data_IF_424855108520
#
_entry.id   IF_424855108520
#
_cell.length_a   1.000
_cell.length_b   1.000
_cell.length_c   1.000
_cell.angle_alpha   90.00
_cell.angle_beta   90.00
_cell.angle_gamma   90.00
#
_symmetry.space_group_name_H-M   'P 1'
#
loop_
_entity.id
_entity.type
_entity.pdbx_description
1 polymer ?
#
# COMPACT_ATOMS: atom_id res chain seq x y z
N UNK A 1 28.17 -9.14 -22.78
CA UNK A 1 26.53 -9.89 -22.50
C UNK A 1 25.48 -9.60 -22.88
N UNK A 2 25.09 -11.13 -22.95
CA UNK A 2 23.99 -11.22 -23.60
C UNK A 2 22.84 -10.89 -23.26
N UNK A 3 21.89 -10.10 -23.74
CA UNK A 3 20.44 -9.89 -23.58
C UNK A 3 19.63 -11.47 -23.89
N UNK A 4 19.15 -11.82 -22.85
CA UNK A 4 17.54 -12.37 -22.78
C UNK A 4 16.72 -12.23 -22.67
N UNK A 5 15.83 -12.02 -23.18
CA UNK A 5 14.83 -11.45 -22.89
C UNK A 5 13.62 -12.62 -21.87
N UNK A 6 13.60 -11.84 -20.86
CA UNK A 6 12.66 -12.11 -19.32
C UNK A 6 11.57 -13.50 -19.99
N UNK A 7 11.26 -14.36 -19.98
CA UNK A 7 10.66 -15.66 -20.62
C UNK A 7 9.90 -15.76 -19.11
N UNK A 8 8.44 -15.82 -19.75
CA UNK A 8 6.81 -16.15 -18.71
C UNK A 8 7.31 -17.80 -18.65
N UNK A 9 8.40 -17.69 -17.37
CA UNK A 9 8.19 -18.76 -16.59
C UNK A 9 7.01 -19.22 -16.09
N UNK A 10 6.27 -20.48 -16.27
CA UNK A 10 5.04 -20.84 -15.40
C UNK A 10 5.41 -22.02 -14.69
N UNK A 11 4.34 -21.60 -13.39
CA UNK A 11 4.51 -21.93 -11.96
C UNK A 11 5.03 -23.14 -11.48
N UNK A 12 4.89 -24.07 -12.57
CA UNK A 12 5.32 -25.49 -12.69
C UNK A 12 7.29 -25.60 -12.87
N UNK A 13 7.81 -24.59 -13.56
CA UNK A 13 8.89 -24.81 -13.82
C UNK A 13 9.80 -23.97 -12.34
N UNK A 14 9.04 -23.08 -11.36
CA UNK A 14 9.47 -22.53 -10.50
C UNK A 14 9.56 -23.90 -9.26
N UNK A 15 8.36 -24.09 -8.98
CA UNK A 15 8.09 -25.16 -7.98
C UNK A 15 7.18 -26.38 -9.27
N UNK A 16 8.13 -27.46 -9.09
CA UNK A 16 8.33 -28.44 -10.07
C UNK A 16 7.02 -29.34 -9.30
N UNK A 17 6.59 -29.87 -10.11
CA UNK A 17 5.34 -30.96 -9.24
C UNK A 17 5.59 -31.36 -8.47
N UNK A 18 5.46 -31.27 -7.09
CA UNK A 18 6.04 -32.59 -5.55
C UNK A 18 4.45 -33.11 -5.42
N UNK A 19 4.37 -34.32 -4.80
CA UNK A 19 3.01 -35.26 -4.79
C UNK A 19 2.29 -34.69 -3.87
N UNK A 20 0.66 -35.29 -4.49
CA UNK A 20 -0.10 -35.49 -3.70
C UNK A 20 -0.14 -35.95 -2.06
N UNK A 21 1.17 -36.35 -1.48
CA UNK A 21 1.36 -36.82 -0.17
C UNK A 21 1.12 -35.33 0.77
N UNK A 22 -0.12 -35.68 1.86
CA UNK A 22 -0.18 -34.10 2.95
C UNK A 22 0.80 -34.48 3.59
N UNK A 23 1.43 -33.76 4.18
CA UNK A 23 2.37 -33.51 5.35
C UNK A 23 3.96 -32.60 4.86
N UNK A 24 4.04 -32.21 4.23
CA UNK A 24 5.56 -31.54 4.31
C UNK A 24 5.07 -29.86 4.43
N UNK A 25 6.15 -29.09 5.62
CA UNK A 25 6.51 -28.23 5.53
C UNK A 25 7.85 -28.18 4.75
N UNK A 26 7.90 -26.76 3.52
CA UNK A 26 8.62 -27.20 2.70
C UNK A 26 9.16 -25.37 2.77
N UNK A 27 9.95 -25.01 3.45
CA UNK A 27 10.11 -23.55 3.52
C UNK A 27 10.80 -23.53 2.16
N UNK A 28 10.62 -22.98 0.89
CA UNK A 28 11.02 -22.65 -0.23
C UNK A 28 12.32 -21.29 -0.24
N UNK A 29 13.33 -21.79 0.34
CA UNK A 29 14.55 -21.04 0.18
C UNK A 29 15.24 -21.47 -1.72
N UNK A 30 14.70 -20.45 -2.65
CA UNK A 30 15.79 -20.11 -3.91
C UNK A 30 16.10 -18.94 -3.62
N UNK A 31 17.10 -18.88 -3.18
CA UNK A 31 18.05 -17.60 -3.15
C UNK A 31 18.59 -17.10 -4.82
N UNK A 32 17.98 -15.89 -4.99
CA UNK A 32 18.42 -15.29 -5.60
C UNK A 32 17.23 -13.85 -5.57
N UNK A 33 16.98 -12.87 -5.00
CA UNK A 33 16.16 -11.73 -5.22
C UNK A 33 16.93 -10.76 -6.30
N UNK A 34 16.38 -10.78 -7.52
CA UNK A 34 16.56 -9.96 -8.91
C UNK A 34 16.33 -8.81 -7.99
N UNK A 35 16.95 -7.74 -8.59
CA UNK A 35 17.02 -6.43 -7.61
C UNK A 35 16.29 -6.06 -9.51
N UNK A 36 15.48 -4.54 -9.03
CA UNK A 36 15.22 -3.27 -9.86
C UNK A 36 16.83 -2.81 -9.58
N UNK A 37 17.98 -2.84 -10.20
CA UNK A 37 19.40 -1.86 -9.84
C UNK A 37 19.39 -0.39 -11.05
N UNK A 38 18.90 0.65 -10.14
CA UNK A 38 18.80 1.71 -11.04
C UNK A 38 19.88 2.52 -10.10
N UNK A 39 20.56 3.25 -10.72
CA UNK A 39 21.74 3.95 -10.06
C UNK A 39 21.32 4.95 -9.03
N UNK A 40 21.68 4.16 -7.82
CA UNK A 40 21.44 4.72 -6.14
C UNK A 40 19.97 4.36 -5.97
N UNK A 41 19.63 3.13 -6.52
CA UNK A 41 18.20 2.96 -5.82
C UNK A 41 18.07 1.32 -6.11
N UNK A 42 18.23 0.64 -5.28
CA UNK A 42 18.11 -0.54 -5.18
C UNK A 42 16.96 -1.31 -4.87
N UNK A 43 15.93 -1.70 -5.37
CA UNK A 43 14.70 -2.38 -5.25
C UNK A 43 14.64 -3.78 -5.71
N UNK A 44 14.31 -4.66 -4.05
CA UNK A 44 14.20 -6.08 -5.01
C UNK A 44 13.02 -6.34 -5.52
N UNK A 45 12.80 -7.33 -6.27
CA UNK A 45 11.49 -7.74 -7.18
C UNK A 45 10.69 -8.55 -6.67
N UNK A 46 11.44 -9.44 -6.14
CA UNK A 46 10.25 -10.22 -5.11
C UNK A 46 10.98 -11.03 -3.77
N UNK A 47 10.45 -10.71 -2.88
CA UNK A 47 11.02 -11.11 -1.72
C UNK A 47 10.41 -11.70 -0.46
N UNK A 48 8.60 -11.99 -0.80
CA UNK A 48 8.33 -12.83 0.26
C UNK A 48 8.15 -14.17 -0.09
N UNK A 49 8.89 -15.44 0.98
CA UNK A 49 8.46 -16.62 0.59
C UNK A 49 7.20 -16.22 1.69
N UNK A 50 5.80 -16.84 0.43
CA UNK A 50 4.57 -17.01 0.91
C UNK A 50 4.70 -18.69 1.29
N UNK A 51 3.73 -19.00 2.97
CA UNK A 51 3.58 -20.22 3.69
C UNK A 51 2.18 -20.38 3.43
N UNK A 52 2.28 -21.25 1.99
CA UNK A 52 1.16 -22.24 1.95
C UNK A 52 0.37 -23.20 3.10
N UNK A 53 -0.57 -22.12 3.61
CA UNK A 53 -1.61 -22.59 4.91
C UNK A 53 -2.81 -23.67 3.97
N UNK A 54 -2.54 -24.57 3.93
CA UNK A 54 -4.08 -25.46 3.77
C UNK A 54 -4.26 -25.65 4.88
N UNK A 55 -5.45 -25.05 4.83
CA UNK A 55 -6.58 -24.99 5.80
C UNK A 55 -7.59 -25.78 5.44
N UNK A 56 -8.29 -26.46 5.44
CA UNK A 56 -9.84 -26.90 5.12
C UNK A 56 -10.84 -26.24 6.45
N UNK A 57 -11.17 -24.50 5.60
CA UNK A 57 -12.29 -24.24 6.03
C UNK A 57 -13.13 -24.30 5.37
N UNK A 58 -14.17 -24.88 5.18
CA UNK A 58 -15.67 -25.34 4.58
C UNK A 58 -16.17 -24.32 3.47
N UNK A 59 -15.64 -23.22 3.25
CA UNK A 59 -15.91 -22.00 2.78
C UNK A 59 -15.02 -21.62 1.50
N UNK A 60 -15.17 -22.19 0.70
CA UNK A 60 -14.72 -21.25 -1.10
C UNK A 60 -13.31 -21.52 -1.07
N UNK A 61 -13.07 -22.84 -1.79
CA UNK A 61 -11.82 -22.94 -3.10
C UNK A 61 -10.91 -23.01 -2.89
N UNK A 62 -9.80 -23.63 -3.90
CA UNK A 62 -8.65 -23.96 -3.98
C UNK A 62 -7.97 -23.29 -5.16
N UNK A 63 -6.07 -22.44 -4.73
CA UNK A 63 -5.44 -22.00 -5.40
C UNK A 63 -5.52 -21.08 -6.82
N UNK A 64 -5.12 -19.86 -7.27
CA UNK A 64 -3.98 -19.68 -8.32
C UNK A 64 -2.82 -18.74 -7.77
N UNK A 65 -2.01 -18.30 -8.77
CA UNK A 65 -0.82 -17.69 -8.47
C UNK A 65 -0.66 -16.30 -9.80
N UNK A 66 -0.40 -14.83 -9.15
CA UNK A 66 -0.27 -13.86 -10.00
C UNK A 66 1.10 -13.51 -10.45
N UNK A 67 0.69 -12.11 -11.48
CA UNK A 67 1.87 -11.75 -12.55
C UNK A 67 2.96 -11.06 -11.86
N UNK A 68 3.69 -10.70 -13.00
CA UNK A 68 5.53 -9.53 -12.68
C UNK A 68 4.91 -8.31 -12.09
N UNK A 69 5.93 -8.02 -11.15
CA UNK A 69 5.95 -7.00 -10.52
C UNK A 69 6.28 -5.50 -11.13
N UNK A 70 5.71 -4.66 -11.21
CA UNK A 70 6.92 -3.13 -11.48
C UNK A 70 6.57 -2.25 -10.08
N UNK A 71 7.57 -1.42 -9.89
CA UNK A 71 7.89 -0.72 -8.17
C UNK A 71 7.30 0.43 -8.53
N UNK A 72 6.62 0.50 -7.26
CA UNK A 72 5.52 2.00 -6.91
C UNK A 72 6.04 1.89 -4.96
N UNK A 73 6.35 3.44 -4.94
CA UNK A 73 6.98 4.33 -3.84
C UNK A 73 5.64 4.52 -3.18
N UNK A 74 6.00 4.04 -1.94
CA UNK A 74 5.08 4.47 -0.76
C UNK A 74 5.24 6.05 0.17
N UNK A 75 4.71 6.69 0.03
CA UNK A 75 4.41 8.13 0.93
C UNK A 75 4.22 8.22 2.07
N UNK A 76 3.60 7.39 3.16
CA UNK A 76 3.09 7.65 4.47
C UNK A 76 2.65 6.76 4.51
N UNK A 77 2.29 6.51 6.02
CA UNK A 77 1.84 4.92 6.71
C UNK A 77 0.65 4.30 6.82
N UNK A 78 -0.12 5.21 6.11
CA UNK A 78 -1.54 4.30 6.10
C UNK A 78 -2.59 4.54 4.76
N UNK A 79 -3.56 3.69 4.30
CA UNK A 79 -4.19 3.89 2.89
C UNK A 79 -4.92 5.18 2.56
N UNK A 80 -5.31 6.05 3.63
CA UNK A 80 -5.76 7.41 3.39
C UNK A 80 -5.06 8.09 2.39
N UNK A 81 -3.67 8.45 2.90
CA UNK A 81 -2.61 9.14 2.25
C UNK A 81 -2.36 9.04 1.05
N UNK A 82 -2.07 7.60 0.66
CA UNK A 82 -1.28 7.42 -0.34
C UNK A 82 -2.61 7.05 -1.19
N UNK A 83 -3.61 6.82 -1.16
CA UNK A 83 -4.92 6.88 -1.54
C UNK A 83 -5.33 8.79 -2.11
N UNK A 84 -4.84 9.45 -1.35
CA UNK A 84 -5.12 10.97 -1.58
C UNK A 84 -4.04 11.22 -2.47
N UNK A 85 -2.58 10.93 -2.76
CA UNK A 85 -1.59 11.19 -3.28
C UNK A 85 -2.14 10.72 -4.35
N UNK A 86 -2.61 9.58 -5.12
CA UNK A 86 -2.95 8.65 -5.91
C UNK A 86 -3.80 9.95 -6.95
N UNK A 87 -5.29 10.17 -6.09
CA UNK A 87 -6.18 11.15 -6.87
C UNK A 87 -6.38 12.16 -6.14
N UNK A 88 -5.57 13.22 -6.11
CA UNK A 88 -5.53 14.15 -6.49
C UNK A 88 -4.39 15.04 -6.23
N UNK A 89 -2.87 14.52 -6.16
CA UNK A 89 -1.68 14.89 -6.04
C UNK A 89 -1.02 15.99 -5.22
N UNK A 90 -2.27 16.01 -4.19
CA UNK A 90 -2.40 16.98 -2.86
C UNK A 90 -1.23 16.57 -1.81
N UNK A 91 -0.55 17.53 -0.92
CA UNK A 91 -0.03 17.03 0.26
C UNK A 91 -0.99 17.04 1.37
N UNK A 92 -0.54 15.84 2.32
CA UNK A 92 -1.72 15.65 3.31
C UNK A 92 -1.99 17.08 4.25
N UNK A 93 -0.86 17.70 4.54
CA UNK A 93 -1.34 19.08 5.54
C UNK A 93 -2.81 19.95 4.70
N UNK A 94 -2.71 20.02 3.17
CA UNK A 94 -3.87 20.83 2.50
C UNK A 94 -5.11 19.85 2.51
N UNK A 95 -4.82 18.61 2.51
CA UNK A 95 -6.23 17.53 2.34
C UNK A 95 -6.80 17.62 3.88
N UNK A 96 -5.85 17.88 4.66
CA UNK A 96 -6.35 17.64 6.97
C UNK A 96 -6.62 19.44 6.95
N UNK A 97 -6.27 20.04 6.31
CA UNK A 97 -6.75 21.67 6.65
C UNK A 97 -8.17 21.82 5.84
N UNK A 98 -8.25 21.26 4.15
CA UNK A 98 -9.44 21.72 3.94
C UNK A 98 -10.76 21.10 3.96
N UNK A 99 -9.99 19.57 4.36
CA UNK A 99 -11.00 18.72 3.52
C UNK A 99 -11.82 18.12 5.06
N UNK A 100 -11.52 18.18 6.23
CA UNK A 100 -11.31 17.62 7.80
C UNK A 100 -12.89 18.11 8.22
N UNK A 101 -13.77 16.77 8.16
CA UNK A 101 -15.47 17.32 7.92
C UNK A 101 -16.23 17.61 6.76
N UNK A 102 -15.32 18.03 5.78
CA UNK A 102 -15.52 18.80 5.04
C UNK A 102 -15.70 18.33 3.30
N UNK A 103 -15.49 16.87 3.54
CA UNK A 103 -14.84 16.21 2.35
C UNK A 103 -15.94 16.52 0.72
N UNK A 104 -16.91 16.53 1.36
CA UNK A 104 -17.74 17.08 0.05
C UNK A 104 -17.41 18.54 -0.73
N UNK A 105 -16.46 19.18 -0.22
CA UNK A 105 -16.11 20.29 -0.25
C UNK A 105 -15.06 20.00 -1.22
N UNK A 106 -14.39 19.14 -0.89
CA UNK A 106 -12.96 18.70 -1.47
C UNK A 106 -12.91 17.63 -2.44
N UNK A 107 -14.55 17.27 -2.86
CA UNK A 107 -14.79 16.35 -4.12
C UNK A 107 -13.88 17.09 -5.22
N UNK A 108 -13.64 18.43 -5.19
CA UNK A 108 -13.40 19.04 -6.47
C UNK A 108 -11.14 18.99 -6.94
N UNK A 109 -11.16 18.64 -5.51
CA UNK A 109 -9.57 18.16 -5.65
C UNK A 109 -8.86 16.53 -6.09
N UNK A 110 -10.73 15.56 -5.96
CA UNK A 110 -10.11 14.63 -6.83
C UNK A 110 -10.01 14.40 -8.15
N UNK A 111 -9.54 13.41 -8.45
CA UNK A 111 -9.09 13.16 -10.49
C UNK A 111 -10.59 12.85 -10.49
N UNK A 112 -11.64 12.05 -10.16
CA UNK A 112 -12.72 11.79 -11.09
C UNK A 112 -13.53 13.07 -11.18
N UNK A 113 -13.41 14.15 -10.45
CA UNK A 113 -13.99 15.44 -10.82
C UNK A 113 -13.67 16.22 -12.04
N UNK A 114 -12.48 15.64 -12.35
CA UNK A 114 -11.86 16.03 -13.70
C UNK A 114 -12.14 15.15 -14.83
N UNK A 115 -11.93 14.52 -14.51
CA UNK A 115 -12.81 13.45 -15.86
C UNK A 115 -14.15 14.12 -15.56
N UNK A 116 -15.26 13.95 -14.94
CA UNK A 116 -16.53 14.12 -14.52
C UNK A 116 -16.83 15.64 -15.72
N UNK A 117 -15.58 16.57 -15.54
CA UNK A 117 -15.84 17.81 -16.31
C UNK A 117 -15.10 17.75 -17.25
N UNK A 118 -14.45 16.62 -17.82
CA UNK A 118 -14.46 16.48 -19.02
C UNK A 118 -15.69 15.63 -20.12
N UNK A 119 -16.74 15.53 -19.42
CA UNK A 119 -17.88 14.57 -19.81
C UNK A 119 -17.53 12.99 -19.75
N UNK A 120 -16.99 12.49 -18.99
CA UNK A 120 -16.63 10.90 -18.68
C UNK A 120 -18.25 10.96 -17.15
N UNK A 121 -18.73 9.97 -17.38
CA UNK A 121 -19.34 9.68 -16.37
C UNK A 121 -18.41 8.82 -15.31
N UNK A 122 -18.94 8.85 -14.02
CA UNK A 122 -17.49 8.90 -13.05
C UNK A 122 -18.18 7.61 -12.25
N UNK A 123 -17.76 6.77 -11.38
CA UNK A 123 -18.00 5.68 -10.29
C UNK A 123 -17.01 5.53 -8.90
N UNK A 124 -17.36 5.61 -8.43
CA UNK A 124 -16.39 5.36 -6.99
C UNK A 124 -16.97 4.16 -6.13
N UNK A 125 -16.65 3.16 -5.63
CA UNK A 125 -16.95 1.88 -5.17
C UNK A 125 -16.28 1.55 -4.17
N UNK A 126 -16.04 1.14 -2.60
CA UNK A 126 -15.34 0.53 -1.82
C UNK A 126 -16.41 -0.59 -1.00
N UNK A 127 -15.59 -1.79 -0.52
CA UNK A 127 -16.33 -2.62 -0.40
C UNK A 127 -15.75 -2.44 1.31
N UNK A 128 -16.25 -3.42 2.20
CA UNK A 128 -15.43 -3.48 3.73
C UNK A 128 -15.95 -2.23 4.40
N UNK A 129 -16.91 -1.28 4.41
CA UNK A 129 -17.40 -0.09 5.00
C UNK A 129 -17.27 0.53 6.58
N UNK A 130 -17.16 -0.85 7.15
CA UNK A 130 -16.52 -0.80 8.73
C UNK A 130 -14.83 -1.05 9.22
N UNK A 131 -14.11 -0.66 8.03
CA UNK A 131 -13.08 -0.31 7.91
C UNK A 131 -12.70 1.32 7.98
N UNK A 132 -12.16 2.31 8.77
CA UNK A 132 -12.32 3.49 8.82
C UNK A 132 -11.19 4.11 8.16
N UNK A 133 -10.47 3.44 7.26
CA UNK A 133 -8.72 3.67 6.34
C UNK A 133 -9.26 4.78 4.92
N UNK A 134 -10.08 5.04 4.54
CA UNK A 134 -10.65 5.70 3.19
C UNK A 134 -11.70 7.26 3.78
N UNK A 135 -12.88 7.37 3.11
CA UNK A 135 -13.58 8.34 3.08
C UNK A 135 -14.63 7.57 4.31
N UNK A 136 -14.21 7.70 5.85
CA UNK A 136 -14.94 7.23 6.89
C UNK A 136 -14.63 8.52 7.60
N UNK A 137 -15.75 8.48 8.94
CA UNK A 137 -14.92 9.48 9.67
C UNK A 137 -14.83 10.89 9.83
N UNK A 138 -13.51 11.22 9.53
CA UNK A 138 -13.08 12.44 9.77
C UNK A 138 -13.37 13.23 8.05
N UNK A 139 -13.36 12.43 7.32
CA UNK A 139 -13.21 12.66 5.72
C UNK A 139 -14.13 11.67 5.30
N UNK A 140 -15.68 11.79 5.75
CA UNK A 140 -16.59 11.52 4.96
C UNK A 140 -17.27 12.11 4.23
N UNK A 141 -17.79 11.82 3.07
CA UNK A 141 -18.95 12.18 2.01
C UNK A 141 -20.46 12.04 2.54
N UNK A 142 -20.96 13.20 3.07
CA UNK A 142 -22.19 13.54 2.93
C UNK A 142 -23.34 13.20 1.93
N UNK A 143 -22.64 14.41 0.33
CA UNK A 143 -23.32 14.10 -0.63
C UNK A 143 -22.35 12.62 -1.64
N UNK A 144 -23.02 12.84 -2.21
CA UNK A 144 -23.14 11.69 -3.47
C UNK A 144 -21.28 12.17 -4.65
N UNK A 145 -20.45 11.20 -4.27
CA UNK A 145 -19.06 12.10 -4.70
C UNK A 145 -18.56 12.02 -6.29
N UNK A 146 -19.87 10.90 -6.91
CA UNK A 146 -19.93 10.36 -7.90
C UNK A 146 -20.97 10.23 -8.93
N UNK A 147 -21.07 9.57 -9.94
CA UNK A 147 -22.33 9.75 -10.83
C UNK A 147 -22.63 8.26 -10.21
N UNK A 148 -21.82 7.36 -10.25
CA UNK A 148 -22.59 5.75 -9.37
C UNK A 148 -21.16 5.97 -8.10
N UNK A 149 -21.99 5.76 -7.28
CA UNK A 149 -21.60 5.23 -5.83
C UNK A 149 -22.51 4.09 -5.26
N UNK A 150 -21.06 2.75 -5.04
CA UNK A 150 -21.90 1.71 -4.32
C UNK A 150 -22.12 1.43 -3.20
N UNK A 151 -21.61 2.77 -2.40
CA UNK A 151 -21.78 2.89 -0.87
C UNK A 151 -23.20 3.01 -0.13
N UNK A 152 -24.10 2.77 -1.13
CA UNK A 152 -25.35 2.08 -0.11
C UNK A 152 -26.15 1.11 -0.13
N UNK A 153 -25.06 0.01 -1.54
CA UNK A 153 -25.57 -0.88 -1.74
C UNK A 153 -24.28 -2.11 -0.26
N UNK A 154 -23.17 -1.58 -0.20
CA UNK A 154 -22.45 -1.91 0.79
C UNK A 154 -22.83 -1.25 2.07
N UNK A 155 -23.44 -0.21 2.66
CA UNK A 155 -24.14 -0.10 3.79
C UNK A 155 -25.01 -0.87 4.25
N UNK A 156 -26.47 -1.17 3.76
CA UNK A 156 -27.30 -2.02 3.50
C UNK A 156 -26.67 -3.53 3.91
N UNK A 157 -25.66 -3.84 3.09
CA UNK A 157 -25.26 -5.20 2.88
C UNK A 157 -24.19 -5.62 3.89
N UNK A 158 -23.69 -4.89 4.24
CA UNK A 158 -22.17 -5.43 5.18
C UNK A 158 -22.95 -4.61 6.47
N UNK A 159 -23.61 -3.28 7.37
CA UNK A 159 -24.00 -2.68 7.82
C UNK A 159 -24.86 -2.75 8.88
N UNK A 160 -26.45 -2.97 7.87
CA UNK A 160 -27.65 -3.04 8.37
C UNK A 160 -28.33 -4.49 8.71
N UNK A 161 -27.72 -5.81 7.38
CA UNK A 161 -28.34 -6.84 7.98
C UNK A 161 -27.90 -7.94 9.45
N UNK A 162 -27.14 -7.61 9.85
CA UNK A 162 -26.02 -7.59 10.91
C UNK A 162 -25.63 -8.84 10.27
N UNK A 163 -24.79 -8.71 9.38
CA UNK A 163 -23.90 -9.71 8.55
C UNK A 163 -22.42 -9.09 9.20
N UNK A 164 -22.23 -10.90 9.86
CA UNK A 164 -20.35 -10.83 10.80
C UNK A 164 -19.63 -10.99 9.70
N UNK A 165 -19.82 -11.46 8.63
CA UNK A 165 -18.89 -11.91 7.47
C UNK A 165 -18.06 -9.97 7.16
N UNK A 166 -16.47 -10.42 7.55
CA UNK A 166 -15.52 -9.56 7.16
C UNK A 166 -15.89 -10.04 5.63
N UNK A 167 -16.05 -10.94 4.93
CA UNK A 167 -15.80 -11.08 3.46
C UNK A 167 -16.91 -11.18 2.68
N UNK A 168 -18.06 -11.12 3.52
CA UNK A 168 -19.03 -11.29 2.21
C UNK A 168 -20.17 -10.59 2.62
N UNK A 169 -21.40 -9.78 1.10
CA UNK A 169 -22.28 -9.07 1.34
C UNK A 169 -22.92 -9.98 1.09
N UNK A 170 -23.82 -10.22 1.93
CA UNK A 170 -25.09 -11.18 1.27
C UNK A 170 -24.67 -12.53 1.45
N UNK A 171 -24.54 -13.32 0.22
CA UNK A 171 -24.24 -14.85 -0.08
C UNK A 171 -23.06 -15.18 -1.02
N UNK A 172 -22.65 -13.53 -1.48
CA UNK A 172 -21.26 -13.45 -2.69
C UNK A 172 -20.19 -12.78 -1.61
N UNK A 173 -18.90 -13.20 -1.76
CA UNK A 173 -17.64 -12.23 -1.67
C UNK A 173 -18.08 -10.70 -1.68
N UNK A 174 -17.55 -8.93 -0.85
CA UNK A 174 -17.59 -8.40 -1.00
C UNK A 174 -16.78 -8.32 -2.33
N UNK A 175 -15.71 -8.49 -2.43
CA UNK A 175 -15.04 -7.85 -3.94
C UNK A 175 -15.36 -8.47 -4.92
N UNK A 176 -15.94 -9.56 -4.85
CA UNK A 176 -16.84 -10.17 -6.38
C UNK A 176 -17.98 -9.40 -6.83
N UNK A 177 -18.66 -8.83 -5.75
CA UNK A 177 -20.01 -7.57 -5.92
C UNK A 177 -18.82 -6.42 -6.84
N UNK A 178 -17.85 -5.90 -5.81
CA UNK A 178 -17.27 -5.27 -6.37
C UNK A 178 -16.73 -5.21 -8.07
N UNK A 179 -16.10 -5.96 -8.11
CA UNK A 179 -15.72 -6.53 -9.65
C UNK A 179 -16.51 -6.42 -10.71
N UNK A 180 -17.60 -7.24 -10.03
CA UNK A 180 -18.82 -7.45 -10.99
C UNK A 180 -19.41 -6.26 -11.59
N UNK A 181 -19.42 -5.17 -10.23
CA UNK A 181 -20.17 -3.96 -10.41
C UNK A 181 -19.10 -3.26 -11.58
N UNK A 182 -17.69 -3.32 -11.23
CA UNK A 182 -16.59 -2.37 -11.78
C UNK A 182 -17.06 -2.79 -13.63
N UNK A 183 -17.00 -3.88 -14.01
CA UNK A 183 -17.13 -4.70 -15.01
C UNK A 183 -18.50 -3.95 -15.40
N UNK A 184 -19.35 -4.10 -14.66
CA UNK A 184 -21.03 -3.45 -15.77
C UNK A 184 -20.99 -2.58 -16.00
N UNK A 185 -20.27 -1.50 -15.05
CA UNK A 185 -20.40 -0.06 -15.57
C UNK A 185 -19.64 -0.09 -16.80
N UNK A 186 -18.13 -0.73 -16.46
CA UNK A 186 -17.42 -0.71 -17.78
C UNK A 186 -17.71 -0.99 -19.52
N UNK A 187 -18.67 -1.94 -19.59
CA UNK A 187 -19.70 -2.66 -20.22
C UNK A 187 -21.05 -1.88 -20.03
N UNK A 188 -21.50 -0.99 -19.65
CA UNK A 188 -22.56 -0.08 -19.83
C UNK A 188 -21.75 0.89 -20.71
N UNK A 189 -20.93 1.73 -20.53
CA UNK A 189 -20.38 2.64 -20.58
C UNK A 189 -19.21 2.35 -21.82
N UNK A 190 -19.44 1.62 -22.71
CA UNK A 190 -18.01 0.91 -23.52
C UNK A 190 -17.89 1.72 -24.52
N UNK A 191 -19.14 2.34 -24.54
CA UNK A 191 -19.23 3.49 -26.24
C UNK A 191 -19.09 4.64 -25.25
N UNK A 192 -18.95 5.18 -24.51
CA UNK A 192 -19.07 6.29 -23.84
C UNK A 192 -17.79 6.66 -23.03
N UNK A 193 -17.18 7.70 -22.83
CA UNK A 193 -15.97 8.09 -21.99
C UNK A 193 -16.56 8.14 -20.27
N UNK A 194 -15.93 6.97 -19.44
CA UNK A 194 -15.81 6.75 -18.24
C UNK A 194 -15.05 6.54 -17.37
N UNK A 195 -14.74 6.90 -16.17
CA UNK A 195 -13.97 6.97 -15.07
C UNK A 195 -14.29 6.28 -14.06
N UNK A 196 -13.65 5.08 -13.61
CA UNK A 196 -13.90 4.31 -12.21
C UNK A 196 -12.96 4.12 -11.51
N UNK A 197 -13.05 4.56 -10.10
CA UNK A 197 -12.32 3.90 -8.67
C UNK A 197 -13.30 2.85 -7.89
N UNK A 198 -12.77 1.70 -7.94
CA UNK A 198 -13.17 0.52 -7.49
C UNK A 198 -12.03 0.28 -5.81
N UNK A 199 -12.06 0.01 -4.71
CA UNK A 199 -11.00 -0.25 -3.68
C UNK A 199 -11.60 -1.39 -3.06
N UNK A 200 -10.83 -2.31 -3.10
CA UNK A 200 -11.02 -3.67 -2.65
C UNK A 200 -10.37 -3.58 -0.90
N UNK A 201 -10.94 -3.60 0.00
CA UNK A 201 -10.18 -4.07 1.57
C UNK A 201 -10.41 -5.63 1.96
N UNK A 202 -11.41 -6.42 1.12
CA UNK A 202 -11.86 -7.55 2.06
C UNK A 202 -10.66 -8.80 2.07
N UNK A 203 -9.38 -9.10 1.22
CA UNK A 203 -8.49 -10.30 0.74
C UNK A 203 -7.73 -9.59 0.85
N UNK A 204 -7.08 -8.25 1.68
CA UNK A 204 -5.66 -7.94 1.77
C UNK A 204 -5.46 -7.37 2.70
N UNK A 205 -6.26 -6.56 3.59
CA UNK A 205 -6.20 -5.38 4.46
C UNK A 205 -6.09 -6.42 5.89
N UNK A 206 -6.17 -7.29 6.56
CA UNK A 206 -6.38 -7.89 7.76
C UNK A 206 -5.05 -8.63 7.72
N UNK A 207 -4.08 -9.32 8.88
CA UNK A 207 -2.78 -9.69 9.02
C UNK A 207 -3.43 -11.17 8.40
N UNK A 208 -4.41 -11.93 8.73
CA UNK A 208 -5.33 -13.30 8.93
C UNK A 208 -5.92 -13.24 7.19
N UNK A 209 -5.57 -12.45 6.08
CA UNK A 209 -6.41 -12.34 4.84
C UNK A 209 -5.60 -13.31 3.28
N UNK A 210 -6.24 -13.84 3.31
CA UNK A 210 -5.62 -14.65 1.97
C UNK A 210 -6.07 -14.28 0.46
N UNK A 211 -5.20 -12.87 0.30
CA UNK A 211 -5.31 -12.33 -0.82
C UNK A 211 -5.14 -13.57 -1.85
N UNK A 212 -4.25 -14.45 -1.89
CA UNK A 212 -4.80 -15.60 -3.00
C UNK A 212 -6.16 -16.42 -3.02
N UNK A 213 -7.37 -16.00 -2.43
CA UNK A 213 -8.65 -16.40 -2.58
C UNK A 213 -9.27 -15.13 -3.76
N UNK A 214 -8.72 -13.97 -4.16
CA UNK A 214 -8.87 -12.76 -4.70
C UNK A 214 -8.29 -13.45 -6.35
N UNK A 215 -7.40 -14.27 -6.63
CA UNK A 215 -7.03 -14.69 -7.98
C UNK A 215 -7.89 -14.98 -8.89
N UNK A 216 -8.76 -15.68 -8.31
CA UNK A 216 -9.49 -16.48 -9.77
C UNK A 216 -10.68 -15.26 -9.99
N UNK A 217 -11.09 -14.52 -8.80
CA UNK A 217 -11.98 -13.39 -9.10
C UNK A 217 -10.98 -12.18 -10.17
N UNK A 218 -10.22 -11.82 -9.78
CA UNK A 218 -9.36 -11.01 -10.88
C UNK A 218 -8.87 -11.61 -12.37
N UNK A 219 -9.29 -13.07 -12.66
CA UNK A 219 -8.90 -13.79 -13.69
C UNK A 219 -9.73 -13.33 -14.15
N UNK A 220 -11.35 -13.87 -13.62
CA UNK A 220 -12.54 -13.61 -14.46
C UNK A 220 -12.72 -12.12 -14.89
N UNK A 221 -12.54 -11.50 -13.79
CA UNK A 221 -12.88 -9.61 -14.66
C UNK A 221 -12.21 -9.53 -15.38
N UNK A 222 -10.61 -9.84 -15.37
CA UNK A 222 -9.88 -9.69 -16.45
C UNK A 222 -10.19 -10.20 -17.80
N UNK A 223 -10.78 -11.31 -18.16
CA UNK A 223 -10.62 -12.19 -19.14
C UNK A 223 -12.12 -11.42 -19.57
N UNK A 224 -13.45 -11.26 -18.74
CA UNK A 224 -14.55 -10.91 -19.17
C UNK A 224 -14.74 -9.17 -19.61
N UNK A 225 -13.55 -8.41 -19.18
CA UNK A 225 -12.56 -7.03 -19.89
C UNK A 225 -12.50 -7.43 -21.29
N UNK A 226 -11.90 -8.29 -21.57
CA UNK A 226 -11.01 -8.68 -23.32
C UNK A 226 -12.16 -9.39 -24.07
N UNK A 227 -12.99 -10.17 -23.41
CA UNK A 227 -13.84 -10.78 -24.63
C UNK A 227 -15.14 -9.95 -24.88
N UNK A 228 -15.14 -8.65 -23.74
CA UNK A 228 -16.48 -7.87 -24.44
C UNK A 228 -15.96 -6.55 -25.19
N UNK A 229 -14.49 -6.44 -25.61
CA UNK A 229 -13.82 -5.51 -26.27
C UNK A 229 -13.21 -4.13 -25.80
N UNK A 230 -13.61 -4.31 -24.08
CA UNK A 230 -13.30 -2.93 -23.22
C UNK A 230 -12.19 -2.89 -23.26
N UNK A 231 -11.24 -3.86 -23.37
CA UNK A 231 -9.52 -3.40 -23.32
C UNK A 231 -9.44 -2.61 -24.43
N UNK A 232 -10.04 -2.53 -25.59
CA UNK A 232 -9.32 -1.98 -26.60
C UNK A 232 -9.39 -0.26 -26.82
N UNK A 233 -9.85 0.53 -25.90
CA UNK A 233 -10.35 1.82 -25.49
C UNK A 233 -10.26 1.89 -23.71
N UNK A 234 -9.97 1.05 -22.88
CA UNK A 234 -9.70 1.32 -21.62
C UNK A 234 -8.41 1.25 -20.51
N UNK A 235 -8.02 1.99 -20.03
CA UNK A 235 -6.79 2.04 -18.88
C UNK A 235 -7.67 1.43 -18.30
N UNK A 236 -7.03 0.40 -17.47
CA UNK A 236 -7.07 -0.65 -16.74
C UNK A 236 -5.99 -0.75 -15.52
N UNK A 237 -5.95 -0.30 -14.51
CA UNK A 237 -4.95 -0.19 -13.15
C UNK A 237 -5.26 -0.55 -12.12
N UNK A 238 -4.36 -1.93 -11.93
CA UNK A 238 -4.47 -2.15 -10.57
C UNK A 238 -3.61 -1.59 -9.92
N UNK A 239 -3.14 -1.08 -8.44
CA UNK A 239 -3.02 -1.13 -7.64
C UNK A 239 -2.84 -0.87 -6.06
N UNK A 240 -1.74 -1.27 -5.05
CA UNK A 240 -2.71 -0.95 -3.53
C UNK A 240 -1.94 0.62 -3.13
N UNK A 241 -2.07 0.51 -2.15
CA UNK A 241 -2.08 1.83 -0.88
C UNK A 241 -0.43 1.56 -0.45
N UNK A 242 -0.55 0.10 0.55
CA UNK A 242 0.83 -0.31 1.12
C UNK A 242 1.10 -1.71 1.29
N UNK A 243 1.90 -2.58 1.31
CA UNK A 243 2.45 -3.95 1.40
C UNK A 243 1.65 -4.26 3.12
N UNK A 244 1.79 -4.94 3.87
CA UNK A 244 1.72 -5.55 5.09
C UNK A 244 2.19 -4.69 5.83
N UNK A 245 1.35 -4.12 6.89
CA UNK A 245 2.17 -3.14 7.92
C UNK A 245 1.74 -3.87 9.59
N UNK A 246 0.96 -5.08 9.57
CA UNK A 246 1.16 -5.57 11.08
C UNK A 246 1.72 -7.02 11.25
N UNK A 247 2.02 -7.57 12.52
CA UNK A 247 1.88 -9.03 12.54
C UNK A 247 3.22 -9.40 11.72
N UNK A 248 3.13 -10.98 12.13
CA UNK A 248 4.28 -12.14 12.32
C UNK A 248 5.10 -11.30 11.05
N UNK A 249 4.23 -11.28 9.79
CA UNK A 249 5.13 -10.88 8.62
C UNK A 249 6.07 -9.60 8.37
N UNK A 250 5.44 -9.12 10.04
CA UNK A 250 6.68 -7.49 9.99
C UNK A 250 8.16 -7.83 10.35
N UNK A 251 8.19 -8.94 10.96
CA UNK A 251 9.70 -9.63 11.95
C UNK A 251 10.62 -10.02 10.78
N UNK A 252 10.13 -10.43 9.83
CA UNK A 252 10.94 -10.46 8.74
C UNK A 252 11.52 -9.06 8.02
N UNK A 253 13.00 -9.26 7.56
CA UNK A 253 13.64 -8.28 6.85
C UNK A 253 13.35 -7.73 5.58
N UNK A 254 12.65 -8.77 4.43
CA UNK A 254 11.82 -8.86 3.42
C UNK A 254 10.65 -7.48 3.51
N UNK A 255 9.81 -7.29 5.33
CA UNK A 255 9.10 -6.40 5.27
C UNK A 255 9.16 -4.78 5.44
N UNK A 256 10.52 -4.91 5.04
CA UNK A 256 11.01 -3.61 5.46
C UNK A 256 10.55 -2.85 3.91
N UNK A 257 10.98 -3.39 2.57
CA UNK A 257 10.45 -3.34 1.63
C UNK A 257 9.17 -3.35 1.20
N UNK A 258 8.46 -4.71 1.66
CA UNK A 258 6.60 -4.82 1.23
C UNK A 258 6.45 -3.50 1.54
N UNK A 259 6.38 -3.04 2.60
CA UNK A 259 5.18 -1.67 3.40
C UNK A 259 5.54 -0.77 2.57
N UNK A 260 6.77 -1.23 1.78
CA UNK A 260 7.46 0.25 1.36
C UNK A 260 7.21 -0.01 -0.03
N UNK A 261 6.71 -0.70 -1.02
CA UNK A 261 6.76 -1.13 -2.54
C UNK A 261 5.37 -1.40 -2.61
N UNK A 262 4.14 -0.93 -2.76
CA UNK A 262 2.91 -1.42 -3.43
C UNK A 262 2.75 -1.90 -4.44
N UNK A 263 2.02 -2.97 -4.86
CA UNK A 263 1.44 -3.44 -5.90
C UNK A 263 1.30 -2.12 -6.84
N UNK A 264 1.41 -2.12 -8.22
CA UNK A 264 1.03 -1.22 -9.25
C UNK A 264 1.16 -2.17 -10.79
N UNK A 265 -0.04 -1.98 -11.27
CA UNK A 265 0.12 -2.78 -12.56
C UNK A 265 -0.97 -2.18 -14.01
N UNK A 266 -0.57 -2.12 -15.15
CA UNK A 266 -1.25 -0.96 -15.81
C UNK A 266 -1.67 -1.98 -17.06
N UNK A 267 -2.88 -1.83 -17.67
CA UNK A 267 -3.33 -2.11 -18.97
C UNK A 267 -3.17 -1.00 -19.72
N UNK A 268 -2.29 -0.63 -21.04
CA UNK A 268 -2.94 0.55 -21.51
C UNK A 268 -3.50 -0.14 -22.58
N UNK A 269 -4.69 0.24 -23.27
CA UNK A 269 -5.36 -0.08 -24.37
C UNK A 269 -4.90 -0.13 -25.38
N UNK A 270 -5.16 -0.97 -26.37
CA UNK A 270 -4.63 -1.45 -27.79
C UNK A 270 -4.49 -0.18 -28.66
N UNK A 271 -6.29 0.77 -28.62
CA UNK A 271 -5.66 2.41 -28.94
C UNK A 271 -4.64 3.65 -29.19
N UNK A 272 -4.68 3.27 -27.49
CA UNK A 272 -3.83 4.25 -27.22
C UNK A 272 -2.21 3.56 -27.33
N UNK A 273 -1.68 2.46 -27.33
CA UNK A 273 -0.68 1.78 -27.84
C UNK A 273 0.12 1.87 -29.22
N UNK A 274 -1.24 2.56 -30.16
CA UNK A 274 -0.95 2.25 -32.05
C UNK A 274 -0.84 4.00 -32.08
N UNK A 275 -1.73 4.85 -31.29
CA UNK A 275 -1.80 5.76 -31.41
C UNK A 275 -0.64 7.11 -31.11
N UNK A 276 -0.12 6.27 -30.03
CA UNK A 276 0.73 6.79 -28.66
C UNK A 276 1.94 6.38 -28.83
N UNK A 277 2.75 5.52 -29.78
CA UNK A 277 3.60 4.49 -29.44
C UNK A 277 4.73 5.03 -28.32
N UNK A 278 5.44 6.44 -28.60
CA UNK A 278 6.29 7.43 -27.96
C UNK A 278 5.96 7.35 -26.44
N UNK A 279 4.54 7.73 -25.93
CA UNK A 279 4.05 7.08 -25.14
C UNK A 279 4.29 5.77 -24.19
N UNK A 280 3.98 5.37 -24.97
CA UNK A 280 3.08 3.84 -24.21
C UNK A 280 5.40 2.91 -24.12
N UNK A 281 6.44 3.10 -25.05
CA UNK A 281 7.97 3.60 -24.78
C UNK A 281 8.07 3.66 -23.18
N UNK A 282 7.59 4.92 -23.37
CA UNK A 282 8.51 5.62 -21.99
C UNK A 282 7.77 4.64 -21.08
N UNK A 283 6.39 4.35 -21.14
CA UNK A 283 5.65 3.55 -20.05
C UNK A 283 6.59 2.23 -19.90
N UNK A 284 6.64 1.75 -20.97
CA UNK A 284 7.83 -0.08 -20.56
C UNK A 284 8.64 -0.01 -20.07
N UNK A 285 9.63 1.55 -20.51
CA UNK A 285 10.95 1.82 -19.83
C UNK A 285 10.38 2.13 -18.31
N UNK A 286 9.74 2.54 -17.66
CA UNK A 286 9.46 3.43 -16.32
C UNK A 286 8.99 1.56 -15.43
N UNK A 287 8.76 0.27 -15.98
CA UNK A 287 8.71 -0.75 -15.46
C UNK A 287 9.86 -0.49 -14.53
N UNK A 288 11.06 -0.49 -14.68
CA UNK A 288 12.27 -0.17 -14.00
C UNK A 288 12.52 0.71 -13.41
N UNK A 289 11.50 1.61 -13.26
CA UNK A 289 11.56 3.46 -12.95
C UNK A 289 11.01 3.01 -11.42
N UNK A 290 11.95 3.75 -10.10
CA UNK A 290 10.75 4.23 -9.19
C UNK A 290 9.50 5.19 -9.18
N UNK A 291 8.41 4.66 -9.31
CA UNK A 291 7.07 5.19 -9.54
C UNK A 291 6.41 5.45 -8.26
N UNK A 292 5.73 6.71 -8.30
CA UNK A 292 5.24 7.00 -6.88
C UNK A 292 3.65 7.02 -7.48
N UNK A 293 2.56 6.93 -6.21
CA UNK A 293 1.57 7.36 -6.47
C UNK A 293 1.06 8.78 -7.05
N UNK A 294 1.98 10.00 -6.79
CA UNK A 294 2.18 11.34 -7.33
C UNK A 294 2.07 11.03 -8.79
N UNK A 295 3.02 10.14 -9.29
CA UNK A 295 3.35 9.97 -11.12
C UNK A 295 2.21 9.04 -11.42
N UNK A 296 1.36 8.46 -10.85
CA UNK A 296 -0.33 7.83 -11.09
C UNK A 296 -0.93 9.14 -11.24
N UNK A 297 -1.22 10.19 -10.33
CA UNK A 297 -2.08 11.24 -10.61
C UNK A 297 -1.75 12.11 -11.48
N UNK A 298 -0.60 12.37 -11.98
CA UNK A 298 0.18 12.82 -13.25
C UNK A 298 -0.36 12.34 -14.75
N UNK A 299 -0.37 10.73 -14.25
CA UNK A 299 -0.76 10.00 -15.75
C UNK A 299 -2.53 10.07 -15.89
N UNK A 300 -3.10 9.61 -14.54
CA UNK A 300 -4.33 10.24 -14.67
C UNK A 300 -4.83 11.19 -15.32
N UNK A 301 -4.32 12.39 -15.22
CA UNK A 301 -3.90 13.55 -15.60
C UNK A 301 -4.21 13.70 -17.07
N UNK A 302 -2.92 13.50 -17.36
CA UNK A 302 -2.43 12.97 -18.83
C UNK A 302 -3.29 12.29 -19.60
N UNK A 303 -4.14 11.35 -19.13
CA UNK A 303 -5.38 10.04 -19.47
C UNK A 303 -5.96 11.36 -20.15
N UNK A 304 -6.64 12.00 -19.41
CA UNK A 304 -7.88 12.89 -19.39
C UNK A 304 -7.52 14.01 -20.51
N UNK A 305 -6.46 14.78 -20.39
CA UNK A 305 -5.80 15.83 -21.35
C UNK A 305 -5.74 14.79 -22.57
N UNK A 306 -4.89 13.91 -23.08
CA UNK A 306 -5.43 13.53 -24.42
C UNK A 306 -6.59 13.31 -24.82
N UNK A 307 -7.89 12.48 -24.15
CA UNK A 307 -8.64 12.76 -24.65
C UNK A 307 -9.44 14.09 -24.94
N UNK A 308 -9.33 15.02 -24.15
CA UNK A 308 -9.50 15.99 -25.04
C UNK A 308 -9.08 16.46 -26.34
N UNK A 309 -7.82 16.24 -26.40
CA UNK A 309 -7.38 16.28 -27.52
C UNK A 309 -6.45 17.77 -26.76
N UNK A 310 -5.85 18.27 -25.62
CA UNK A 310 -4.99 19.20 -24.99
C UNK A 310 -3.77 18.92 -25.31
N UNK A 311 -3.24 20.41 -25.01
CA UNK A 311 -1.52 20.21 -24.60
C UNK A 311 -1.59 19.75 -22.61
N UNK A 312 -0.95 18.53 -22.48
CA UNK A 312 -0.31 18.35 -21.26
C UNK A 312 0.26 19.44 -20.78
N UNK A 313 0.17 19.99 -19.78
CA UNK A 313 1.03 20.66 -18.77
C UNK A 313 1.32 20.09 -17.72
N UNK A 314 3.09 19.81 -17.61
CA UNK A 314 3.69 19.17 -16.55
C UNK A 314 3.55 19.64 -15.30
N UNK A 315 3.90 18.93 -14.15
CA UNK A 315 4.06 18.99 -12.82
C UNK A 315 3.33 19.91 -11.96
N UNK A 316 1.48 18.88 -12.00
CA UNK A 316 0.37 19.24 -11.46
C UNK A 316 0.24 18.72 -10.36
N UNK A 317 0.66 17.56 -9.93
CA UNK A 317 1.08 17.06 -7.92
C UNK A 317 1.62 18.26 -7.29
N UNK A 318 0.78 19.00 -6.84
CA UNK A 318 1.37 19.82 -5.35
C UNK A 318 2.14 19.55 -4.52
N UNK A 319 1.81 18.24 -4.10
CA UNK A 319 2.89 17.52 -3.58
C UNK A 319 4.27 17.13 -3.68
N UNK A 320 4.27 16.88 -5.11
CA UNK A 320 5.44 16.39 -6.08
C UNK A 320 5.79 17.01 -7.07
N UNK A 321 6.59 18.10 -7.27
CA UNK A 321 6.63 18.76 -8.50
C UNK A 321 7.75 18.95 -9.26
N UNK A 322 8.83 17.65 -9.14
CA UNK A 322 9.45 16.77 -10.08
C UNK A 322 8.63 15.40 -10.32
N UNK A 323 6.95 14.80 -9.87
CA UNK A 323 6.56 13.81 -10.69
C UNK A 323 6.22 14.15 -11.69
N UNK A 324 6.07 13.18 -12.82
CA UNK A 324 5.01 13.71 -13.95
C UNK A 324 4.12 12.04 -14.32
N UNK A 325 3.76 12.17 -15.32
CA UNK A 325 3.03 11.23 -15.88
C UNK A 325 3.82 9.67 -16.20
N UNK A 326 3.83 9.21 -16.43
CA UNK A 326 4.45 7.46 -16.69
C UNK A 326 4.97 7.39 -17.78
N UNK A 327 4.15 8.33 -18.86
CA UNK A 327 3.98 8.42 -20.26
C UNK A 327 5.40 9.33 -20.91
N UNK A 328 6.12 9.55 -19.75
CA UNK A 328 7.16 10.48 -20.20
C UNK A 328 8.40 9.46 -19.59
N UNK A 329 10.08 9.48 -19.98
CA UNK A 329 10.58 8.46 -19.22
C UNK A 329 11.32 8.87 -17.88
N UNK A 330 11.07 8.37 -17.28
CA UNK A 330 11.49 8.32 -15.46
C UNK A 330 13.27 8.38 -15.58
N UNK A 331 14.23 9.71 -14.88
CA UNK A 331 15.43 9.00 -15.22
C UNK A 331 16.03 8.12 -14.16
N UNK A 332 16.84 6.94 -15.19
CA UNK A 332 17.57 6.16 -14.24
C UNK A 332 18.26 6.92 -12.89
N UNK A 333 18.44 7.77 -12.51
CA UNK A 333 19.00 8.40 -11.11
C UNK A 333 18.16 9.04 -10.57
N UNK A 334 16.75 8.97 -10.46
CA UNK A 334 15.70 9.23 -9.78
C UNK A 334 15.88 8.78 -8.08
N UNK A 335 16.16 9.49 -7.61
CA UNK A 335 16.10 9.63 -5.74
C UNK A 335 15.06 9.07 -5.62
N UNK A 336 14.57 8.86 -4.20
CA UNK A 336 13.56 9.07 -2.88
C UNK A 336 12.96 10.54 -3.30
N UNK A 337 14.24 11.78 -3.03
CA UNK A 337 13.72 13.03 -2.68
C UNK A 337 13.11 13.30 -3.93
N UNK A 338 13.25 13.35 -5.33
CA UNK A 338 13.00 12.99 -6.56
C UNK A 338 11.55 12.75 -6.69
N UNK A 339 10.88 11.93 -6.10
CA UNK A 339 9.79 11.26 -5.84
C UNK A 339 8.92 12.11 -4.54
N UNK A 340 9.16 12.91 -4.03
CA UNK A 340 9.09 12.98 -2.87
C UNK A 340 8.58 11.97 -1.93
N UNK A 341 9.42 11.09 -1.67
CA UNK A 341 9.16 10.05 -0.60
C UNK A 341 10.03 10.13 0.04
N UNK A 342 9.50 10.38 1.79
CA UNK A 342 10.37 10.88 3.07
C UNK A 342 11.43 9.40 3.17
N UNK A 343 12.23 10.29 3.71
CA UNK A 343 13.77 9.16 4.35
C UNK A 343 13.23 7.64 4.63
N UNK A 344 12.29 7.71 6.09
CA UNK A 344 12.02 6.48 6.57
C UNK A 344 11.31 5.74 5.36
N UNK A 345 10.32 6.05 4.27
CA UNK A 345 9.86 5.29 3.65
C UNK A 345 10.46 4.63 1.95
N UNK A 346 12.01 5.42 1.81
CA UNK A 346 12.47 4.95 1.12
C UNK A 346 12.64 3.84 0.65
N UNK A 347 12.40 3.11 -0.25
CA UNK A 347 12.82 1.62 -0.33
C UNK A 347 14.32 1.02 -1.28
N UNK A 348 14.54 2.21 -1.30
CA UNK A 348 15.79 2.22 -2.18
C UNK A 348 17.23 1.99 -1.24
N UNK A 349 17.09 1.43 -0.24
CA UNK A 349 18.52 0.82 0.68
C UNK A 349 18.61 -0.84 0.49
N UNK A 350 19.82 -1.00 0.26
CA UNK A 350 19.87 -2.82 0.44
C UNK A 350 20.41 -2.71 1.86
N UNK A 351 19.66 -3.82 2.52
CA UNK A 351 20.30 -3.83 3.79
C UNK A 351 21.19 -4.76 3.96
N UNK A 352 21.86 -4.68 5.42
CA UNK A 352 23.15 -6.05 5.55
C UNK A 352 22.94 -5.99 6.66
N UNK A 353 22.40 -7.61 7.41
CA UNK A 353 22.04 -8.11 8.81
C UNK A 353 23.49 -7.36 9.59
N UNK A 354 23.04 -7.70 10.74
CA UNK A 354 23.70 -7.67 11.97
C UNK A 354 23.16 -8.44 13.01
N UNK A 355 24.20 -9.20 14.25
CA UNK A 355 23.86 -9.78 15.20
C UNK A 355 22.88 -9.07 16.07
N UNK A 356 21.84 -9.87 16.65
CA UNK A 356 21.08 -9.08 17.88
C UNK A 356 21.73 -7.99 19.06
N UNK A 357 23.25 -9.45 19.37
CA UNK A 357 24.02 -8.40 20.66
C UNK A 357 25.09 -7.67 19.79
N UNK A 358 25.13 -7.13 18.58
CA UNK A 358 26.05 -6.46 18.10
C UNK A 358 25.96 -5.02 18.82
N UNK A 359 26.79 -4.67 18.94
CA UNK A 359 27.08 -3.40 20.08
C UNK A 359 26.56 -2.00 19.53
N UNK A 360 27.07 -1.66 18.39
CA UNK A 360 26.78 -0.97 17.81
C UNK A 360 25.31 -0.49 17.24
N UNK A 361 24.48 -1.63 17.22
CA UNK A 361 23.36 -1.87 16.62
C UNK A 361 22.01 -1.96 17.96
N UNK A 362 23.05 -2.44 18.98
CA UNK A 362 22.19 -2.23 20.31
C UNK A 362 21.97 -0.98 20.88
N UNK A 363 22.81 -0.03 20.52
CA UNK A 363 22.83 1.62 20.82
C UNK A 363 21.65 2.18 20.13
N UNK A 364 21.60 1.78 19.17
CA UNK A 364 20.28 2.11 18.23
C UNK A 364 18.90 1.50 18.59
N UNK A 365 18.94 0.48 19.41
CA UNK A 365 17.37 -0.40 20.37
C UNK A 365 17.21 0.69 21.19
N UNK A 366 18.27 0.76 21.78
CA UNK A 366 18.19 1.83 23.49
C UNK A 366 17.87 2.95 23.12
N UNK A 367 18.36 3.26 22.10
CA UNK A 367 18.18 4.91 21.79
C UNK A 367 16.40 4.95 20.94
N UNK A 368 15.95 4.23 20.30
CA UNK A 368 14.63 3.84 19.88
C UNK A 368 13.52 3.62 21.36
N UNK A 369 14.19 3.10 22.01
CA UNK A 369 13.57 2.86 22.83
C UNK A 369 13.41 3.74 24.36
N UNK A 370 14.41 4.63 24.40
CA UNK A 370 14.08 5.46 25.03
C UNK A 370 13.72 6.84 24.45
N UNK A 371 13.23 7.18 23.26
CA UNK A 371 12.36 8.14 22.55
C UNK A 371 10.51 7.35 23.05
N UNK A 372 10.86 5.98 22.64
CA UNK A 372 9.51 5.63 22.94
C UNK A 372 9.16 5.73 24.64
N UNK A 373 9.97 5.56 25.53
CA UNK A 373 9.51 6.16 26.92
C UNK A 373 9.59 7.27 27.08
N UNK A 374 9.99 8.22 26.21
CA UNK A 374 9.88 9.81 26.90
C UNK A 374 8.17 10.40 25.94
N UNK A 375 8.07 9.48 24.82
CA UNK A 375 6.54 9.76 24.40
C UNK A 375 5.83 9.44 25.33
N UNK A 376 5.53 7.93 25.87
CA UNK A 376 4.67 7.30 26.37
C UNK A 376 4.06 8.35 28.03
N UNK A 377 5.55 9.44 28.62
CA UNK A 377 5.12 10.27 29.52
C UNK A 377 4.43 11.44 28.96
N UNK A 378 4.05 11.37 28.08
CA UNK A 378 3.49 12.91 27.18
C UNK A 378 2.16 12.60 26.82
N UNK A 379 1.62 11.19 26.29
CA UNK A 379 0.70 10.74 25.98
C UNK A 379 -0.65 11.56 27.53
N UNK A 380 -1.41 12.05 27.04
CA UNK A 380 -2.35 12.12 27.21
C UNK A 380 -3.35 11.12 27.46
N UNK A 381 -3.98 10.73 28.61
CA UNK A 381 -5.29 9.54 29.08
C UNK A 381 -5.83 10.14 30.01
N UNK A 382 -7.87 9.35 29.38
CA UNK A 382 -8.62 9.33 29.98
C UNK A 382 -8.48 9.69 31.95
N UNK A 383 -9.18 9.97 32.55
CA UNK A 383 -9.45 10.04 34.11
C UNK A 383 -8.59 8.81 34.47
N UNK A 384 -8.47 8.74 35.77
CA UNK A 384 -7.91 7.70 36.61
C UNK A 384 -7.10 6.44 35.79
N UNK A 385 -6.81 7.11 34.33
CA UNK A 385 -6.05 5.76 33.42
C UNK A 385 -4.84 6.88 33.37
N UNK A 386 -3.63 5.94 33.04
CA UNK A 386 -1.76 5.98 32.54
C UNK A 386 -1.66 5.43 31.65
N UNK A 387 -0.15 5.46 31.19
CA UNK A 387 0.31 4.06 30.52
C UNK A 387 1.46 3.68 31.14
N UNK A 388 1.10 2.35 31.13
CA UNK A 388 2.57 1.24 31.96
C UNK A 388 4.05 1.91 31.54
N UNK A 389 4.88 1.78 32.11
CA UNK A 389 6.41 1.95 31.88
C UNK A 389 6.86 0.83 31.11
N UNK A 390 7.19 0.69 29.85
CA UNK A 390 7.58 -0.18 29.02
C UNK A 390 9.46 -0.38 29.20
N UNK A 391 9.88 -1.68 28.88
CA UNK A 391 11.36 -2.18 29.00
C UNK A 391 11.15 -3.16 27.40
N UNK A 392 12.54 -3.14 27.56
CA UNK A 392 13.01 -3.74 25.88
C UNK A 392 12.70 -5.41 26.53
N UNK A 393 11.99 -6.14 25.59
CA UNK A 393 11.90 -7.43 25.98
C UNK A 393 13.03 -8.26 25.48
N UNK A 394 12.91 -8.10 23.59
CA UNK A 394 13.61 -9.18 23.14
C UNK A 394 14.24 -8.17 21.98
N UNK A 395 15.34 -8.55 21.12
CA UNK A 395 15.38 -7.58 19.79
C UNK A 395 15.34 -8.79 18.81
N UNK A 396 14.59 -8.04 17.77
CA UNK A 396 14.13 -9.58 17.04
C UNK A 396 14.93 -9.54 15.68
N UNK A 397 15.69 -7.81 15.22
CA UNK A 397 16.36 -7.61 14.23
C UNK A 397 17.15 -6.75 13.69
N UNK A 398 18.24 -6.59 13.59
CA UNK A 398 19.07 -5.42 13.41
C UNK A 398 20.03 -5.66 12.14
N UNK A 399 19.50 -4.42 11.02
CA UNK A 399 19.91 -4.01 9.89
C UNK A 399 20.56 -2.69 9.83
N UNK A 400 21.61 -2.54 8.77
CA UNK A 400 22.13 -1.11 8.40
C UNK A 400 22.28 -1.08 7.02
N UNK A 401 21.75 0.32 6.68
CA UNK A 401 22.76 0.49 4.97
C UNK A 401 23.19 1.83 5.49
N UNK A 402 24.06 1.75 4.54
CA UNK A 402 25.09 3.07 4.08
C UNK A 402 23.93 4.30 3.03
N UNK A 403 23.83 5.53 3.25
CA UNK A 403 23.09 6.33 2.62
C UNK A 403 24.31 7.57 2.04
N UNK A 404 24.68 7.55 0.96
CA UNK A 404 26.17 8.23 0.79
C UNK A 404 27.27 7.94 2.15
N UNK A 405 27.72 9.03 2.94
CA UNK A 405 28.37 8.73 4.11
C UNK A 405 28.26 8.33 5.60
N UNK A 406 26.47 8.28 5.08
CA UNK A 406 25.76 8.26 6.41
C UNK A 406 25.43 6.93 6.94
N UNK A 407 25.67 6.13 7.70
CA UNK A 407 24.93 5.27 8.47
C UNK A 407 24.29 5.25 9.00
N UNK A 408 23.11 4.18 8.74
CA UNK A 408 21.73 3.81 9.48
C UNK A 408 21.44 2.65 9.94
N UNK A 409 20.61 2.74 10.79
CA UNK A 409 20.01 1.06 11.29
C UNK A 409 19.12 1.14 11.63
N UNK A 410 18.27 0.16 10.69
CA UNK A 410 16.84 -0.32 10.93
C UNK A 410 16.43 -1.75 12.25
N UNK A 411 16.34 -1.20 12.95
CA UNK A 411 16.05 -2.03 14.22
C UNK A 411 14.42 -2.57 14.30
N UNK A 412 14.11 -3.58 14.95
CA UNK A 412 12.70 -4.49 15.29
C UNK A 412 13.12 -4.92 16.67
N UNK A 413 11.86 -4.57 17.13
CA UNK A 413 12.05 -5.28 18.62
C UNK A 413 10.85 -4.96 19.49
N UNK A 414 11.21 -5.91 20.98
CA UNK A 414 10.09 -5.98 21.39
C UNK A 414 9.97 -5.44 22.73
N UNK A 415 8.83 -5.23 23.31
CA UNK A 415 8.57 -4.25 24.63
C UNK A 415 7.62 -5.05 25.35
N UNK A 416 7.92 -5.11 26.77
CA UNK A 416 7.37 -5.46 28.05
C UNK A 416 6.55 -4.44 29.00
N UNK A 417 5.42 -4.36 29.76
CA UNK A 417 4.01 -5.11 29.55
C UNK A 417 3.72 -4.84 28.11
N UNK A 418 2.88 -5.68 27.80
CA UNK A 418 2.02 -5.94 26.12
C UNK A 418 2.33 -6.37 26.00
N UNK A 419 3.83 -7.15 25.53
CA UNK A 419 4.32 -7.31 24.08
C UNK A 419 4.31 -6.41 22.75
N UNK A 420 4.48 -5.15 22.88
CA UNK A 420 4.25 -4.64 21.41
C UNK A 420 5.60 -4.62 21.20
N UNK A 421 5.35 -4.42 19.29
CA UNK A 421 6.58 -4.59 18.48
C UNK A 421 7.16 -3.54 17.87
N UNK A 422 7.84 -2.83 18.13
CA UNK A 422 8.39 -1.48 17.10
C UNK A 422 9.40 -1.83 15.90
N UNK A 423 9.56 -1.02 15.02
CA UNK A 423 10.33 -0.54 14.33
C UNK A 423 10.83 0.78 13.82
N UNK A 424 12.63 0.90 13.85
CA UNK A 424 13.01 2.61 13.99
C UNK A 424 13.98 2.39 13.19
N UNK A 425 14.03 3.30 12.46
CA UNK A 425 14.98 3.77 11.32
C UNK A 425 16.28 4.66 12.36
N UNK A 426 17.24 4.55 12.66
CA UNK A 426 18.31 5.10 13.30
C UNK A 426 19.48 5.80 12.55
N UNK A 427 19.52 6.84 12.44
CA UNK A 427 21.00 7.29 11.50
C UNK A 427 21.97 7.74 12.74
N UNK A 428 23.53 7.30 12.61
CA UNK A 428 24.55 7.42 13.13
C UNK A 428 25.60 8.76 12.40
N UNK A 429 25.80 9.42 13.18
CA UNK A 429 26.35 10.81 12.91
C UNK A 429 27.54 11.00 14.15
N UNK A 430 28.79 10.37 13.64
CA UNK A 430 30.03 10.23 15.01
C UNK A 430 29.31 9.27 15.76
N UNK A 431 29.58 10.04 16.86
CA UNK A 431 28.47 9.53 18.15
C UNK A 431 27.30 10.33 18.64
N UNK A 432 26.67 10.80 17.48
CA UNK A 432 25.39 11.18 17.49
C UNK A 432 24.17 10.31 17.11
N UNK A 433 23.01 9.77 17.16
CA UNK A 433 22.41 9.21 17.06
C UNK A 433 20.89 10.28 16.86
N UNK A 434 20.15 10.07 15.86
CA UNK A 434 18.67 10.69 15.62
C UNK A 434 17.78 9.56 15.13
N UNK A 435 16.12 9.44 14.88
CA UNK A 435 15.73 8.78 14.72
C UNK A 435 15.26 9.76 13.25
N UNK A 436 15.39 8.51 12.20
CA UNK A 436 14.77 8.79 10.76
C UNK A 436 13.35 9.08 11.38
N UNK A 437 12.37 9.74 11.04
CA UNK A 437 11.05 9.85 10.93
C UNK A 437 10.49 9.11 12.30
N UNK A 438 9.12 8.84 12.24
CA UNK A 438 8.26 7.85 13.60
C UNK A 438 8.84 6.52 13.50
N UNK A 439 9.16 6.56 14.87
CA UNK A 439 8.58 4.87 14.78
C UNK A 439 7.54 3.90 14.87
N UNK A 440 7.85 3.12 13.81
CA UNK A 440 6.49 2.32 13.38
C UNK A 440 5.72 1.35 14.94
N UNK A 441 4.96 1.23 15.08
CA UNK A 441 3.96 -0.29 15.59
C UNK A 441 4.24 -1.38 14.79
N UNK A 442 4.38 -2.38 14.95
CA UNK A 442 4.65 -4.28 13.93
C UNK A 442 3.56 -5.04 14.24
N UNK A 443 3.61 -4.65 15.55
CA UNK A 443 2.67 -5.82 16.54
C UNK A 443 0.91 -5.69 15.62
N UNK A 444 0.23 -6.11 15.49
CA UNK A 444 -1.34 -5.96 15.56
C UNK A 444 -1.43 -5.10 16.92
N UNK A 445 -1.90 -4.31 16.80
CA UNK A 445 -3.51 -3.72 17.80
C UNK A 445 -4.26 -4.22 18.43
N UNK A 446 -4.00 -4.99 20.12
CA UNK A 446 -4.29 -5.85 20.86
C UNK A 446 -5.44 -4.53 21.76
N UNK A 447 -6.07 -3.27 21.11
CA UNK A 447 -6.74 -2.37 22.17
C UNK A 447 -6.08 -2.16 23.64
N UNK A 448 -4.86 -2.63 24.09
CA UNK A 448 -4.08 -1.76 25.07
C UNK A 448 -4.22 -0.48 25.64
N UNK A 449 -4.34 0.68 24.65
CA UNK A 449 -4.21 1.91 24.63
C UNK A 449 -5.05 2.54 24.38
N UNK A 450 -6.34 1.82 24.91
CA UNK A 450 -8.08 2.42 24.43
C UNK A 450 -7.92 3.81 25.78
N UNK A 451 -7.42 4.03 26.99
CA UNK A 451 -7.32 4.87 27.77
C UNK A 451 -7.05 6.29 26.98
N UNK A 452 -5.99 6.39 26.05
CA UNK A 452 -5.32 6.97 25.33
C UNK A 452 -6.58 7.93 24.39
N UNK A 453 -7.14 8.89 24.31
CA UNK A 453 -8.38 9.49 23.88
C UNK A 453 -7.31 9.54 22.17
N UNK A 454 -6.26 10.06 21.91
CA UNK A 454 -5.89 10.67 20.43
C UNK A 454 -5.08 8.77 19.86
N UNK A 455 -5.81 8.35 18.77
CA UNK A 455 -5.98 6.72 18.12
C UNK A 455 -4.25 6.54 18.06
N UNK A 456 -3.50 7.68 17.36
CA UNK A 456 -2.30 7.70 17.26
C UNK A 456 -1.31 7.23 18.70
N UNK A 457 -1.61 7.54 19.71
CA UNK A 457 -1.06 7.47 20.82
C UNK A 457 -1.35 5.98 21.28
N UNK A 458 -2.38 5.28 21.22
CA UNK A 458 -3.16 4.46 21.78
C UNK A 458 -1.96 2.96 21.29
N UNK A 459 -1.58 3.12 20.25
CA UNK A 459 -0.47 2.69 19.50
C UNK A 459 0.60 1.57 20.51
N UNK A 460 1.09 2.89 21.40
CA UNK A 460 2.42 3.16 22.29
C UNK A 460 2.12 2.91 23.97
N UNK A 461 0.47 3.18 24.37
CA UNK A 461 0.30 2.90 25.33
C UNK A 461 -0.31 1.68 26.06
N UNK A 462 -0.01 1.25 27.33
CA UNK A 462 -0.56 -0.17 27.87
C UNK A 462 -1.41 0.64 29.00
N UNK A 463 -2.42 0.43 28.83
CA UNK A 463 -3.46 1.17 29.60
C UNK A 463 -3.18 0.73 31.41
N UNK A 464 -3.09 0.82 32.50
CA UNK A 464 -2.83 1.07 33.67
C UNK A 464 -4.01 2.00 34.46
N UNK A 465 -5.13 1.54 35.39
CA UNK A 465 -5.83 2.20 36.07
C UNK A 465 -4.49 2.79 37.38
N UNK A 466 -4.77 4.04 37.65
CA UNK A 466 -4.28 5.01 38.44
C UNK A 466 -4.53 4.51 40.16
N UNK A 467 -3.46 4.14 40.63
CA UNK A 467 -4.05 3.64 41.95
C UNK A 467 -4.80 4.18 42.97
N UNK A 468 -4.61 5.42 43.07
CA UNK A 468 -5.68 6.52 43.53
C UNK A 468 -7.13 6.82 42.95
N UNK A 469 -7.38 5.88 41.97
CA UNK A 469 -8.59 6.57 41.45
C UNK A 469 -9.20 4.60 40.79
#
# INVERSE_FOLDING_TARGET
MTNLPIIHMPLNEIYPDDSESDDSQELYDRNRGAFVDTVGCQIPIAMIPYKKYKNRQKNCGKRAVFLKKVDDGYIADNTFPNLMAALSGKNMSSISNSCYKRMDVCNEFLIWNQFKNSGYVTAYGEDYLRLPDTFSKEYTYNNVPTDHYLRPFYLHGEHELFNRSLVCTGKVTSGQHLLDYAYDFALTYRFSMFFGVFWMNTFSHNVNSYPEEADKMFEGFLNRLTYTGILENTFIIFFSDHGIRFGEYRLDPASYYEERNPAFFMWAPVRFQAHYPLLFKAAAVNQFRLITPYDLYNTLVNINTLSELRNYTEGLSEACPLCHSIFREISGNRTCADGSIHPKWCPCHKLYPLDSQDMEGMKSVVYASTKIKAMIKTIKTDRCWGCLKLAIKNVIRIHFYYNYLSLYYVVAFSMTPGNITYEAVVSKKGPHLELVGDISVISVYRGLGKCAPNQRDRLFCVCKKKENC
#
